data_IF_493500495868
#
_entry.id   IF_493500495868
#
_cell.length_a   1.000
_cell.length_b   1.000
_cell.length_c   1.000
_cell.angle_alpha   90.00
_cell.angle_beta   90.00
_cell.angle_gamma   90.00
#
_symmetry.space_group_name_H-M   'P 1'
#
loop_
_entity.id
_entity.type
_entity.pdbx_description
1 polymer ?
#
# COMPACT_ATOMS: atom_id res chain seq x y z
N UNK A 1 18.46 14.24 6.63
CA UNK A 1 17.25 13.47 7.54
C UNK A 1 17.79 12.53 7.67
N UNK A 2 17.39 11.97 9.16
CA UNK A 2 17.67 10.65 10.10
C UNK A 2 16.41 9.39 9.06
N UNK A 3 16.50 8.54 8.42
CA UNK A 3 15.35 7.58 7.94
C UNK A 3 15.35 6.88 9.26
N UNK A 4 13.82 6.33 9.35
CA UNK A 4 13.61 5.46 10.41
C UNK A 4 12.84 4.46 10.24
N UNK A 5 13.62 2.98 10.39
CA UNK A 5 12.73 1.58 9.71
C UNK A 5 12.43 1.14 10.69
N UNK A 6 11.02 0.20 10.80
CA UNK A 6 10.67 -0.97 11.25
C UNK A 6 10.99 -1.78 10.65
N UNK A 7 12.30 -2.86 11.23
CA UNK A 7 12.08 -4.30 10.34
C UNK A 7 11.46 -5.07 10.69
N UNK A 8 9.94 -4.96 11.89
CA UNK A 8 9.66 -6.25 11.52
C UNK A 8 8.53 -6.21 10.42
N UNK A 9 8.24 -7.09 9.79
CA UNK A 9 7.32 -7.76 8.23
C UNK A 9 5.99 -7.29 8.52
N UNK A 10 5.64 -8.20 9.62
CA UNK A 10 4.29 -8.12 10.43
C UNK A 10 3.63 -8.75 9.42
N UNK A 11 3.59 -10.31 8.39
CA UNK A 11 3.09 -11.07 8.06
C UNK A 11 2.34 -11.58 8.90
N UNK A 12 2.93 -12.73 9.85
CA UNK A 12 1.62 -13.22 10.25
C UNK A 12 0.80 -12.34 11.14
N UNK A 13 0.52 -11.25 11.26
CA UNK A 13 -0.15 -10.95 11.92
C UNK A 13 -1.32 -9.87 11.11
N UNK A 14 -0.57 -9.66 10.05
CA UNK A 14 -2.15 -9.25 8.80
C UNK A 14 -2.25 -10.37 8.65
N UNK A 15 -1.89 -11.63 8.06
CA UNK A 15 -2.61 -12.88 7.55
C UNK A 15 -3.69 -13.03 8.49
N UNK A 16 -3.03 -12.97 9.74
CA UNK A 16 -4.62 -13.51 10.99
C UNK A 16 -5.34 -12.06 11.35
N UNK A 17 -5.49 -11.07 10.57
CA UNK A 17 -6.73 -10.38 10.66
C UNK A 17 -7.78 -10.27 8.88
N UNK A 18 -6.78 -10.97 8.14
CA UNK A 18 -7.45 -10.82 6.78
C UNK A 18 -7.84 -12.22 6.44
N UNK A 19 -7.61 -13.10 7.30
CA UNK A 19 -7.90 -14.45 6.93
C UNK A 19 -9.33 -14.65 6.27
N UNK A 20 -10.18 -14.29 7.48
CA UNK A 20 -11.68 -14.32 7.05
C UNK A 20 -12.31 -13.54 6.36
N UNK A 21 -11.57 -12.43 5.47
CA UNK A 21 -11.99 -11.83 4.25
C UNK A 21 -11.00 -11.25 3.32
N UNK A 22 -10.64 -12.18 2.84
CA UNK A 22 -9.35 -11.67 2.14
C UNK A 22 -9.89 -10.79 0.92
N UNK A 23 -10.84 -10.67 0.25
CA UNK A 23 -11.10 -9.88 -0.73
C UNK A 23 -11.29 -8.21 -0.46
N UNK A 24 -11.90 -8.18 0.84
CA UNK A 24 -12.07 -7.00 1.32
C UNK A 24 -10.41 -6.44 2.40
N UNK A 25 -9.77 -7.15 2.06
CA UNK A 25 -8.01 -7.03 3.08
C UNK A 25 -7.77 -5.52 2.77
N UNK A 26 -7.80 -4.65 2.35
CA UNK A 26 -7.57 -3.85 1.66
C UNK A 26 -8.03 -2.62 2.68
N UNK A 27 -8.90 -2.52 3.47
CA UNK A 27 -9.94 -1.50 4.63
C UNK A 27 -8.98 -1.95 5.86
N UNK A 28 -8.35 -3.07 6.09
CA UNK A 28 -7.31 -2.88 7.55
C UNK A 28 -5.92 -3.17 7.01
N UNK A 29 -5.61 -3.07 5.56
CA UNK A 29 -4.45 -2.76 5.30
C UNK A 29 -3.81 -1.26 5.32
N UNK A 30 -4.93 -0.83 4.59
CA UNK A 30 -5.20 1.06 5.08
C UNK A 30 -4.82 0.76 6.62
N UNK A 31 -5.74 1.02 7.45
CA UNK A 31 -5.79 1.02 8.54
C UNK A 31 -4.55 1.22 9.40
N UNK A 32 -4.07 -0.46 9.35
CA UNK A 32 -2.96 -0.63 10.31
C UNK A 32 -1.70 0.17 10.47
N UNK A 33 -1.91 0.09 8.69
CA UNK A 33 -0.13 1.62 8.59
C UNK A 33 -0.61 2.72 8.64
N UNK A 34 -1.80 3.56 8.53
CA UNK A 34 -1.81 5.06 8.78
C UNK A 34 -1.90 4.99 10.51
N UNK A 35 -2.49 4.44 11.29
CA UNK A 35 -2.46 4.10 12.80
C UNK A 35 -1.04 4.15 13.16
N UNK A 36 -0.23 3.24 12.78
CA UNK A 36 1.00 3.18 13.17
C UNK A 36 1.57 3.86 13.41
N UNK A 37 1.71 4.94 12.08
CA UNK A 37 2.34 5.92 11.15
C UNK A 37 1.95 7.45 11.92
N UNK A 38 0.39 7.51 12.59
CA UNK A 38 -0.08 8.76 12.98
C UNK A 38 0.42 9.09 14.65
N UNK A 39 0.48 7.31 15.44
CA UNK A 39 0.83 6.92 16.21
C UNK A 39 2.27 7.26 16.81
N UNK A 40 3.19 7.02 15.97
CA UNK A 40 4.47 7.63 15.92
C UNK A 40 4.68 9.20 15.58
N UNK A 41 4.20 9.46 14.67
CA UNK A 41 4.02 10.62 14.45
C UNK A 41 3.97 11.37 15.50
N UNK A 42 2.51 11.61 16.16
CA UNK A 42 2.25 11.98 17.80
C UNK A 42 3.34 12.07 18.56
N UNK A 43 3.89 10.52 18.89
CA UNK A 43 4.23 9.78 19.95
C UNK A 43 6.25 10.95 20.14
N UNK A 44 6.48 11.37 19.05
CA UNK A 44 7.74 11.86 18.60
C UNK A 44 7.48 13.68 18.05
N UNK A 45 6.18 14.11 18.37
CA UNK A 45 6.08 15.55 17.96
C UNK A 45 6.38 16.13 16.74
N UNK A 46 5.95 15.25 15.95
CA UNK A 46 6.02 15.82 14.25
C UNK A 46 4.53 16.53 14.08
N UNK A 47 4.17 17.39 13.68
CA UNK A 47 3.34 18.25 13.29
C UNK A 47 2.36 17.89 12.46
N UNK A 48 2.93 16.77 11.54
CA UNK A 48 2.13 16.03 10.79
C UNK A 48 2.37 14.86 9.86
N UNK A 49 1.40 13.73 9.28
CA UNK A 49 1.83 12.83 8.76
C UNK A 49 1.47 12.77 7.29
N UNK A 50 1.82 11.94 6.46
CA UNK A 50 1.09 11.38 5.10
C UNK A 50 1.75 10.41 4.42
N UNK A 51 1.07 9.64 3.67
CA UNK A 51 1.27 8.12 3.03
C UNK A 51 1.85 8.36 1.54
N UNK A 52 2.96 7.79 1.37
CA UNK A 52 3.09 7.52 -0.14
C UNK A 52 2.22 6.62 -1.34
N UNK A 53 1.14 6.32 -0.35
CA UNK A 53 0.16 4.94 -0.94
C UNK A 53 -0.69 6.13 -1.69
N UNK A 54 -1.29 7.77 -1.41
CA UNK A 54 -2.00 9.00 -2.38
C UNK A 54 -1.04 8.92 -3.38
N UNK A 55 -0.37 8.26 -3.64
CA UNK A 55 0.52 8.63 -5.20
C UNK A 55 0.02 7.20 -6.22
N UNK A 56 -0.46 6.23 -5.81
CA UNK A 56 -1.04 5.18 -6.71
C UNK A 56 -2.51 5.18 -7.36
N UNK A 57 -2.43 5.57 -8.73
CA UNK A 57 -4.02 5.79 -9.33
C UNK A 57 -4.53 4.11 -8.93
N UNK A 58 -4.22 3.29 -8.30
CA UNK A 58 -4.66 2.38 -7.84
C UNK A 58 -5.42 1.67 -6.26
N UNK A 59 -4.70 2.75 -5.56
CA UNK A 59 -5.19 2.80 -4.29
C UNK A 59 -6.60 3.20 -4.21
N UNK A 60 -7.65 3.16 -2.91
CA UNK A 60 -8.97 3.96 -2.70
C UNK A 60 -7.88 4.92 -1.46
N UNK A 61 -8.23 6.24 -2.39
CA UNK A 61 -7.99 7.34 -1.54
C UNK A 61 -8.76 7.82 -0.26
N UNK A 62 -10.48 7.49 -0.61
CA UNK A 62 -11.01 8.25 0.26
C UNK A 62 -11.14 6.61 1.49
N UNK A 63 -10.71 6.00 1.35
CA UNK A 63 -10.72 4.95 2.18
C UNK A 63 -9.48 5.24 3.19
N UNK A 64 -8.22 5.65 2.93
CA UNK A 64 -7.04 6.04 3.36
C UNK A 64 -7.62 7.09 3.80
N UNK A 65 -8.39 8.19 3.62
CA UNK A 65 -8.22 9.66 3.88
C UNK A 65 -9.21 9.39 5.42
N UNK A 66 -10.19 8.87 4.89
CA UNK A 66 -11.03 8.16 6.26
C UNK A 66 -10.38 7.65 7.56
N UNK A 67 -9.62 6.87 7.22
CA UNK A 67 -8.67 6.36 8.33
C UNK A 67 -7.77 7.12 8.81
N UNK A 68 -7.20 7.92 7.93
CA UNK A 68 -6.21 8.79 8.11
C UNK A 68 -6.33 9.83 9.38
N UNK A 69 -7.63 10.67 8.62
CA UNK A 69 -8.47 11.41 9.41
C UNK A 69 -8.79 10.85 11.39
N UNK A 70 -9.48 9.37 10.96
CA UNK A 70 -9.79 9.41 12.25
C UNK A 70 -8.59 9.15 13.12
N UNK A 71 -7.39 8.29 12.72
CA UNK A 71 -6.76 8.23 13.73
C UNK A 71 -5.38 9.50 14.10
N UNK A 72 -5.69 10.74 13.34
CA UNK A 72 -4.96 11.84 13.28
C UNK A 72 -6.11 12.45 14.72
N UNK A 73 -7.02 12.39 14.39
CA UNK A 73 -7.35 13.10 15.43
C UNK A 73 -7.65 12.18 16.81
N UNK A 74 -7.56 10.70 16.73
CA UNK A 74 -7.53 9.56 18.02
C UNK A 74 -6.08 10.10 18.70
N UNK A 75 -4.66 10.37 17.70
CA UNK A 75 -3.47 10.34 18.43
C UNK A 75 -3.29 12.13 18.61
N UNK A 76 -4.30 12.77 18.08
CA UNK A 76 -4.01 14.67 18.07
C UNK A 76 -2.39 14.88 17.20
N UNK A 77 -2.71 14.67 16.04
CA UNK A 77 -1.51 15.10 15.12
C UNK A 77 -2.13 14.97 13.73
N UNK A 78 -1.48 15.80 12.98
CA UNK A 78 -2.65 16.61 11.75
C UNK A 78 -2.34 15.37 10.38
N UNK A 79 -3.43 14.92 10.16
CA UNK A 79 -3.22 14.22 8.76
C UNK A 79 -3.07 15.57 7.72
N UNK A 80 -2.04 15.27 6.50
CA UNK A 80 -2.02 16.06 5.47
C UNK A 80 -1.99 15.09 4.17
N UNK A 81 -3.52 15.40 3.47
CA UNK A 81 -3.62 14.50 3.05
C UNK A 81 -3.33 15.31 1.35
N UNK A 82 -2.99 15.03 0.30
CA UNK A 82 -2.56 15.49 -0.86
C UNK A 82 -2.76 14.35 -2.18
N UNK A 83 -3.93 14.68 -3.23
CA UNK A 83 -3.49 13.73 -4.19
C UNK A 83 -2.87 14.28 -5.42
N UNK A 84 -1.76 12.83 -4.65
CA UNK A 84 -0.26 12.74 -5.49
C UNK A 84 -0.63 11.71 -7.32
N UNK A 85 -1.78 12.02 -7.38
CA UNK A 85 -2.29 10.62 -8.51
C UNK A 85 -1.80 11.26 -9.54
N UNK A 86 -1.85 13.28 -10.13
CA UNK A 86 -1.64 13.52 -11.61
C UNK A 86 -0.64 13.29 -11.15
N UNK A 87 0.49 13.19 -10.71
CA UNK A 87 1.87 13.02 -11.12
C UNK A 87 2.51 11.57 -11.36
N UNK A 88 1.75 10.66 -11.00
CA UNK A 88 1.68 9.33 -11.30
C UNK A 88 2.87 8.41 -12.58
N UNK A 89 2.30 9.44 -13.40
CA UNK A 89 2.82 8.50 -14.52
C UNK A 89 4.36 9.14 -15.18
N UNK A 90 4.68 10.38 -14.57
CA UNK A 90 5.52 11.33 -15.00
C UNK A 90 6.56 10.86 -13.33
N UNK A 91 6.30 10.73 -12.15
CA UNK A 91 6.97 9.91 -11.55
C UNK A 91 7.05 8.67 -11.38
N UNK A 92 6.72 7.77 -11.97
CA UNK A 92 6.69 6.24 -12.74
C UNK A 92 8.21 6.16 -13.69
N UNK A 93 7.64 7.50 -14.59
CA UNK A 93 8.86 7.63 -15.83
C UNK A 93 10.25 7.80 -15.06
N UNK A 94 10.26 8.92 -14.03
CA UNK A 94 11.65 10.00 -13.32
C UNK A 94 12.12 8.44 -12.62
N UNK A 95 11.32 7.53 -12.01
CA UNK A 95 11.56 6.74 -11.32
C UNK A 95 12.72 5.44 -11.94
N UNK A 96 12.22 4.91 -13.11
CA UNK A 96 13.10 4.45 -14.16
C UNK A 96 14.05 5.04 -14.74
N UNK A 97 14.05 6.23 -15.16
CA UNK A 97 15.46 7.09 -15.50
C UNK A 97 16.17 7.04 -14.36
N UNK A 98 15.68 6.60 -13.07
CA UNK A 98 16.63 7.00 -11.75
C UNK A 98 17.27 5.51 -11.92
N UNK A 99 16.74 4.18 -11.95
CA UNK A 99 17.22 2.73 -12.09
C UNK A 99 16.40 2.31 -10.70
N UNK A 100 15.09 3.09 -10.25
CA UNK A 100 14.54 2.65 -9.31
C UNK A 100 13.51 1.19 -9.07
N UNK A 101 13.51 0.43 -8.21
CA UNK A 101 13.53 -0.69 -8.25
C UNK A 101 11.50 -0.33 -8.26
N UNK A 102 10.93 -0.99 -9.74
CA UNK A 102 9.45 -1.09 -9.92
C UNK A 102 8.83 -1.78 -9.66
N UNK A 103 8.08 -1.94 -7.99
CA UNK A 103 7.13 -3.07 -7.64
C UNK A 103 5.96 -2.77 -8.77
N UNK A 104 5.52 -4.29 -8.77
CA UNK A 104 3.95 -4.38 -9.77
C UNK A 104 3.14 -4.76 -9.07
N UNK A 105 3.25 -4.53 -7.37
CA UNK A 105 2.03 -5.15 -7.03
C UNK A 105 2.06 -3.88 -5.57
N UNK A 106 1.18 -3.96 -4.46
CA UNK A 106 0.97 -3.10 -3.85
C UNK A 106 1.59 -3.37 -2.11
N UNK A 107 2.47 -4.59 -2.22
CA UNK A 107 3.29 -4.76 -1.10
C UNK A 107 2.67 -6.22 -0.34
N UNK A 108 1.48 -6.40 -0.56
CA UNK A 108 0.80 -7.54 0.26
C UNK A 108 1.00 -9.04 -0.49
N UNK A 109 1.14 -9.59 0.15
CA UNK A 109 0.90 -11.33 -0.34
C UNK A 109 0.01 -11.57 -1.63
N UNK A 110 -1.24 -11.33 -0.75
CA UNK A 110 -2.25 -11.57 -2.17
C UNK A 110 -2.29 -10.62 -3.22
N UNK A 111 -1.50 -9.44 -3.50
CA UNK A 111 -2.02 -8.75 -4.33
C UNK A 111 -0.35 -8.96 -5.52
N UNK A 112 0.75 -9.74 -4.54
CA UNK A 112 1.72 -10.30 -5.25
C UNK A 112 1.04 -11.88 -5.99
N UNK A 113 0.09 -12.52 -5.22
CA UNK A 113 -0.13 -13.60 -5.91
C UNK A 113 -1.06 -13.34 -6.87
N UNK A 114 -2.43 -12.36 -6.66
CA UNK A 114 -3.10 -11.73 -8.15
C UNK A 114 -1.97 -11.36 -9.35
N UNK A 115 -0.54 -10.83 -8.94
CA UNK A 115 -0.03 -10.39 -10.16
C UNK A 115 0.67 -11.63 -10.63
N UNK A 116 1.03 -12.82 -10.20
CA UNK A 116 1.26 -13.74 -11.01
C UNK A 116 0.36 -14.74 -11.62
N UNK A 117 -0.95 -14.78 -10.67
CA UNK A 117 -1.89 -15.59 -11.75
C UNK A 117 -2.44 -15.33 -12.96
N UNK A 118 -1.88 -13.81 -13.19
CA UNK A 118 -2.44 -13.52 -14.27
C UNK A 118 -0.92 -14.22 -15.95
N UNK A 119 -0.24 -14.51 -15.00
CA UNK A 119 0.63 -15.04 -16.04
C UNK A 119 0.52 -16.78 -16.53
N UNK A 120 -0.19 -17.39 -14.50
CA UNK A 120 -0.49 -18.82 -14.84
C UNK A 120 -1.79 -18.99 -15.62
N UNK A 121 -2.47 -18.09 -15.81
CA UNK A 121 -4.13 -17.97 -16.42
C UNK A 121 -3.99 -18.06 -18.03
N UNK A 122 -2.54 -17.18 -18.31
CA UNK A 122 -2.50 -17.52 -19.77
C UNK A 122 -1.29 -18.25 -20.19
N UNK A 123 -0.27 -18.68 -19.27
CA UNK A 123 0.33 -20.02 -19.82
C UNK A 123 -0.99 -21.62 -19.49
N UNK A 124 -1.80 -21.35 -19.19
CA UNK A 124 -2.51 -22.39 -18.86
C UNK A 124 -3.64 -22.59 -20.53
N UNK A 125 -3.65 -21.20 -20.32
CA UNK A 125 -4.40 -21.29 -21.92
C UNK A 125 -3.51 -21.58 -23.46
N UNK A 126 -2.55 -20.74 -23.45
CA UNK A 126 -1.31 -21.46 -24.14
C UNK A 126 -1.34 -22.74 -23.94
N UNK A 127 -1.07 -23.52 -23.19
CA UNK A 127 -0.62 -24.88 -23.56
C UNK A 127 -2.26 -25.77 -23.41
N UNK A 128 -3.19 -25.08 -23.22
CA UNK A 128 -4.58 -25.88 -23.67
C UNK A 128 -4.81 -25.81 -25.26
N UNK A 129 -4.16 -25.49 -26.16
CA UNK A 129 -4.39 -24.92 -27.46
C UNK A 129 -3.30 -26.15 -27.91
N UNK A 130 -2.10 -25.73 -27.31
CA UNK A 130 -1.38 -26.76 -28.25
C UNK A 130 -1.50 -28.24 -27.77
N UNK A 131 -2.14 -28.84 -26.98
CA UNK A 131 -2.47 -30.09 -26.57
C UNK A 131 -4.04 -30.66 -27.57
N UNK A 132 -4.18 -29.88 -28.39
CA UNK A 132 -5.32 -29.79 -29.45
C UNK A 132 -4.63 -30.14 -30.70
#
# INVERSE_FOLDING_TARGET
>A
MKLIVREEYGLRDFVRHVADDIDHRCAYCYEHRVEETARYAAEHGFAAFTSTLLASIYQNHDKIAEAAERFAKQYGVRFLYRDFRPNFRAGNQRARELGFYMQKYCGCVFSEADRYQKQIDRDREKYAETAL
#
